data_IF_851478938481
#
_entry.id   IF_851478938481
#
_cell.length_a   1.000
_cell.length_b   1.000
_cell.length_c   1.000
_cell.angle_alpha   90.00
_cell.angle_beta   90.00
_cell.angle_gamma   90.00
#
_symmetry.space_group_name_H-M   'P 1'
#
loop_
_entity.id
_entity.type
_entity.pdbx_description
1 polymer ?
#
# COMPACT_ATOMS: atom_id res chain seq x y z
N UNK A 1 -78.99 -24.76 -15.43
CA UNK A 1 -78.12 -23.44 -15.55
C UNK A 1 -76.78 -24.27 -14.34
N UNK A 2 -75.82 -24.90 -15.56
CA UNK A 2 -74.57 -25.29 -15.14
C UNK A 2 -73.41 -24.97 -14.83
N UNK A 3 -73.17 -24.23 -13.74
CA UNK A 3 -71.36 -23.41 -14.11
C UNK A 3 -70.48 -24.38 -13.45
N UNK A 4 -69.68 -24.23 -15.14
CA UNK A 4 -68.25 -24.66 -15.06
C UNK A 4 -67.18 -24.04 -14.33
N UNK A 5 -66.54 -24.29 -13.38
CA UNK A 5 -65.68 -23.65 -12.80
C UNK A 5 -64.12 -24.27 -12.99
N UNK A 6 -63.52 -23.73 -13.85
CA UNK A 6 -62.46 -23.79 -14.26
C UNK A 6 -61.03 -23.15 -13.42
N UNK A 7 -60.88 -24.42 -12.76
CA UNK A 7 -59.14 -23.80 -12.04
C UNK A 7 -57.98 -23.80 -12.58
N UNK A 8 -57.79 -22.58 -12.72
CA UNK A 8 -56.30 -22.62 -13.37
C UNK A 8 -55.14 -22.65 -12.62
N UNK A 9 -54.43 -24.23 -12.84
CA UNK A 9 -53.46 -24.36 -11.68
C UNK A 9 -52.08 -23.94 -12.57
N UNK A 10 -51.53 -22.52 -12.05
CA UNK A 10 -50.45 -22.18 -12.45
C UNK A 10 -49.17 -22.80 -11.70
N UNK A 11 -48.87 -23.90 -12.57
CA UNK A 11 -47.19 -24.15 -12.06
C UNK A 11 -45.74 -23.28 -12.35
N UNK A 12 -45.79 -22.62 -10.86
CA UNK A 12 -44.96 -21.58 -11.23
C UNK A 12 -43.35 -22.65 -10.57
N UNK A 13 -42.67 -22.78 -11.58
CA UNK A 13 -41.33 -23.74 -12.03
C UNK A 13 -40.41 -22.57 -11.43
N UNK A 14 -39.83 -22.59 -10.23
CA UNK A 14 -38.60 -21.70 -9.81
C UNK A 14 -37.62 -22.26 -10.49
N UNK A 15 -36.72 -21.93 -11.35
CA UNK A 15 -35.48 -22.29 -11.40
C UNK A 15 -34.49 -21.99 -10.63
N UNK A 16 -34.03 -22.83 -9.95
CA UNK A 16 -33.00 -22.69 -9.15
C UNK A 16 -31.43 -22.76 -9.89
N UNK A 17 -31.08 -21.41 -10.22
CA UNK A 17 -30.15 -20.85 -10.90
C UNK A 17 -28.92 -21.55 -9.78
N UNK A 18 -28.31 -22.52 -10.00
CA UNK A 18 -26.61 -22.53 -9.41
C UNK A 18 -25.51 -21.70 -9.77
N UNK A 19 -25.43 -20.39 -9.28
CA UNK A 19 -24.19 -19.90 -9.27
C UNK A 19 -22.93 -21.05 -9.31
N UNK A 20 -22.85 -21.69 -10.61
CA UNK A 20 -21.25 -22.34 -10.26
C UNK A 20 -20.36 -21.32 -9.80
N UNK A 21 -19.80 -21.27 -8.48
CA UNK A 21 -18.87 -20.92 -8.04
C UNK A 21 -17.45 -21.56 -8.92
N UNK A 22 -17.01 -20.40 -9.63
CA UNK A 22 -15.79 -21.17 -10.70
C UNK A 22 -14.57 -21.52 -9.70
N UNK A 23 -14.32 -22.70 -9.81
CA UNK A 23 -13.19 -23.14 -8.22
C UNK A 23 -12.07 -22.73 -8.91
N UNK A 24 -11.43 -21.16 -9.14
CA UNK A 24 -10.01 -20.99 -9.12
C UNK A 24 -8.72 -21.94 -9.22
N UNK A 25 -8.76 -22.51 -9.84
CA UNK A 25 -7.03 -23.01 -9.75
C UNK A 25 -6.24 -21.83 -9.21
N UNK A 26 -5.66 -22.83 -8.15
CA UNK A 26 -4.38 -22.36 -7.58
C UNK A 26 -3.14 -21.56 -8.69
N UNK A 27 -2.62 -20.38 -8.84
CA UNK A 27 -1.76 -20.32 -10.19
C UNK A 27 -0.40 -21.17 -9.78
N UNK A 28 0.10 -21.30 -10.86
CA UNK A 28 1.42 -22.31 -10.94
C UNK A 28 2.50 -21.83 -10.48
N UNK A 29 3.02 -22.18 -9.30
CA UNK A 29 3.79 -21.88 -9.29
C UNK A 29 5.46 -21.16 -10.25
N UNK A 30 5.39 -20.45 -9.96
CA UNK A 30 6.23 -19.54 -11.36
C UNK A 30 8.07 -19.06 -10.66
N UNK A 31 8.91 -19.80 -11.00
CA UNK A 31 10.46 -20.07 -10.49
C UNK A 31 11.50 -18.36 -11.21
N UNK A 32 10.97 -18.44 -12.15
CA UNK A 32 11.63 -16.72 -12.82
C UNK A 32 11.18 -15.76 -12.35
N UNK A 33 9.57 -15.72 -12.05
CA UNK A 33 9.42 -14.65 -11.20
C UNK A 33 9.41 -14.43 -9.71
N UNK A 34 9.52 -15.57 -9.22
CA UNK A 34 9.72 -15.65 -7.37
C UNK A 34 11.44 -15.24 -7.23
N UNK A 35 12.70 -16.10 -8.62
CA UNK A 35 13.50 -15.62 -8.51
C UNK A 35 13.93 -14.16 -8.68
N UNK A 36 13.28 -13.58 -9.72
CA UNK A 36 13.28 -12.15 -9.85
C UNK A 36 13.23 -10.93 -9.15
N UNK A 37 11.86 -11.51 -7.78
CA UNK A 37 11.42 -10.76 -6.81
C UNK A 37 12.46 -10.67 -5.74
N UNK A 38 13.24 -11.73 -5.70
CA UNK A 38 14.09 -12.21 -4.56
C UNK A 38 13.36 -12.72 -3.22
N UNK A 39 12.50 -13.43 -3.58
CA UNK A 39 11.02 -14.17 -2.96
C UNK A 39 12.10 -15.94 -2.44
N UNK A 40 11.98 -15.82 -1.44
CA UNK A 40 12.40 -17.48 -0.73
C UNK A 40 11.23 -18.41 -1.05
N UNK A 41 11.68 -19.58 -0.44
CA UNK A 41 10.30 -20.80 -0.45
C UNK A 41 8.95 -20.33 -0.27
N UNK A 42 8.86 -19.24 0.36
CA UNK A 42 7.56 -19.21 0.87
C UNK A 42 6.65 -17.38 -0.30
N UNK A 43 7.89 -17.20 -0.84
CA UNK A 43 7.42 -16.36 -1.90
C UNK A 43 7.40 -14.89 -0.66
N UNK A 44 8.49 -14.65 -0.40
CA UNK A 44 8.68 -13.60 1.10
C UNK A 44 10.00 -12.95 0.99
N UNK A 45 10.09 -11.83 1.09
CA UNK A 45 11.18 -11.32 1.26
C UNK A 45 11.53 -9.93 2.82
N UNK A 46 12.63 -9.62 3.14
CA UNK A 46 12.76 -8.96 4.08
C UNK A 46 12.98 -7.69 3.12
N UNK A 47 12.58 -6.53 3.97
CA UNK A 47 11.43 -5.03 3.79
C UNK A 47 12.22 -4.15 5.19
N UNK A 48 12.22 -2.82 5.21
CA UNK A 48 12.21 -2.09 5.76
C UNK A 48 10.90 -1.45 6.28
N UNK A 49 10.72 -0.97 7.62
CA UNK A 49 9.31 -0.07 7.66
C UNK A 49 9.63 0.52 8.70
N UNK A 50 9.58 2.12 7.87
CA UNK A 50 9.89 3.50 8.37
C UNK A 50 8.32 3.85 8.90
N UNK A 51 8.32 4.43 10.16
CA UNK A 51 7.36 5.12 10.62
C UNK A 51 7.27 6.39 11.46
N UNK A 52 6.71 7.32 10.39
CA UNK A 52 7.27 8.88 10.78
C UNK A 52 6.51 9.29 11.84
N UNK A 53 6.93 9.71 12.60
CA UNK A 53 6.17 10.61 13.81
C UNK A 53 6.45 11.94 14.26
N UNK A 54 5.72 12.91 14.91
CA UNK A 54 5.55 14.30 15.16
C UNK A 54 7.11 14.55 15.69
N UNK A 55 8.32 15.05 14.64
CA UNK A 55 9.35 15.55 15.08
C UNK A 55 9.75 16.38 16.39
N UNK A 56 10.58 17.22 17.03
CA UNK A 56 10.70 17.90 17.82
C UNK A 56 10.30 19.49 18.00
N UNK A 57 10.85 19.53 16.40
CA UNK A 57 10.36 21.48 15.55
C UNK A 57 9.00 21.45 15.30
N UNK A 58 8.90 22.54 15.69
CA UNK A 58 7.45 23.50 15.30
C UNK A 58 7.87 24.42 14.29
N UNK A 59 7.18 24.15 13.08
CA UNK A 59 7.43 25.19 12.33
C UNK A 59 5.62 26.21 12.08
N UNK A 60 6.24 27.52 12.48
CA UNK A 60 4.96 28.22 13.04
C UNK A 60 4.96 28.95 11.33
N UNK A 61 5.75 28.89 10.75
CA UNK A 61 5.73 29.87 9.01
C UNK A 61 5.15 28.72 8.15
N UNK A 62 3.58 29.29 8.11
CA UNK A 62 3.13 28.61 6.80
C UNK A 62 3.79 28.53 5.42
N UNK A 63 4.43 29.29 5.34
CA UNK A 63 4.82 29.80 4.02
C UNK A 63 6.07 28.33 3.98
N UNK A 64 6.93 28.31 4.94
CA UNK A 64 8.27 27.54 5.44
C UNK A 64 7.18 26.12 5.54
N UNK A 65 6.64 25.81 5.91
CA UNK A 65 6.15 24.58 6.20
C UNK A 65 5.59 23.76 4.85
N UNK A 66 5.03 24.57 4.26
CA UNK A 66 4.25 24.48 2.54
C UNK A 66 5.95 24.04 1.81
N UNK A 67 7.10 24.92 2.10
CA UNK A 67 8.00 24.32 1.01
C UNK A 67 8.71 23.06 1.85
N UNK A 68 8.53 22.91 3.32
CA UNK A 68 9.39 21.59 3.44
C UNK A 68 8.51 20.45 3.12
N UNK A 69 6.76 20.49 3.59
CA UNK A 69 5.92 19.43 2.55
C UNK A 69 5.90 19.15 1.24
N UNK A 70 6.28 20.30 0.28
CA UNK A 70 6.72 20.32 -1.12
C UNK A 70 8.04 19.28 -1.29
N UNK A 71 9.15 19.43 -0.51
CA UNK A 71 10.02 18.58 -0.10
C UNK A 71 10.08 17.33 0.19
N UNK A 72 9.44 17.01 1.31
CA UNK A 72 8.53 15.86 1.28
C UNK A 72 8.45 15.15 0.43
N UNK A 73 7.14 15.58 -0.43
CA UNK A 73 6.43 14.84 -1.26
C UNK A 73 7.23 14.55 -2.40
N UNK A 74 8.36 15.13 -3.02
CA UNK A 74 9.17 15.48 -4.31
C UNK A 74 10.11 14.42 -3.58
N UNK A 75 10.61 14.46 -2.56
CA UNK A 75 11.56 13.12 -1.99
C UNK A 75 11.36 11.73 -1.71
N UNK A 76 10.02 11.58 -1.96
CA UNK A 76 9.13 10.51 -1.65
C UNK A 76 9.13 9.95 -2.81
N UNK A 77 8.41 10.80 -3.85
CA UNK A 77 8.76 10.48 -5.63
C UNK A 77 9.95 9.53 -6.03
N UNK A 78 10.83 10.75 -5.91
CA UNK A 78 12.51 10.31 -5.97
C UNK A 78 13.03 9.34 -5.58
N UNK A 79 12.56 8.73 -4.52
CA UNK A 79 12.90 7.94 -3.83
C UNK A 79 11.87 6.15 -4.70
N UNK A 80 10.67 6.81 -5.05
CA UNK A 80 9.57 5.78 -5.63
C UNK A 80 10.38 5.55 -7.07
N UNK A 81 10.78 5.90 -7.82
CA UNK A 81 11.12 6.41 -8.99
C UNK A 81 12.97 5.83 -8.72
N UNK A 82 13.59 5.52 -7.47
CA UNK A 82 14.92 4.66 -7.84
C UNK A 82 14.36 3.34 -7.05
N UNK A 83 13.08 3.07 -7.18
CA UNK A 83 12.24 1.66 -6.63
C UNK A 83 12.81 1.20 -4.97
N UNK A 84 13.18 2.38 -4.19
CA UNK A 84 13.78 2.45 -2.53
C UNK A 84 12.40 2.51 -2.17
N UNK A 85 11.35 3.07 -2.34
CA UNK A 85 9.91 3.11 -1.55
C UNK A 85 8.96 2.65 -2.50
N UNK A 86 8.63 1.27 -1.77
CA UNK A 86 7.20 0.55 -2.66
C UNK A 86 5.96 1.26 -2.04
N UNK A 87 5.88 1.59 -0.98
CA UNK A 87 4.80 2.14 0.18
C UNK A 87 4.93 3.44 0.96
N UNK A 88 4.12 4.59 0.48
CA UNK A 88 4.44 5.77 1.20
C UNK A 88 3.12 6.43 1.90
N UNK A 89 2.75 6.43 2.53
CA UNK A 89 1.50 7.05 2.94
C UNK A 89 1.21 7.49 4.19
N UNK A 90 0.09 9.18 4.54
CA UNK A 90 -0.07 9.29 5.60
C UNK A 90 -1.09 8.48 6.36
N UNK A 91 -1.05 8.25 7.83
CA UNK A 91 -2.13 7.92 8.41
C UNK A 91 -3.74 9.32 8.58
N UNK A 92 -4.68 9.18 8.25
CA UNK A 92 -5.92 9.67 8.38
C UNK A 92 -6.08 10.71 9.71
N UNK A 93 -5.56 9.86 10.76
CA UNK A 93 -6.24 10.18 12.25
C UNK A 93 -5.16 10.32 12.73
N UNK A 94 -5.09 11.00 13.66
CA UNK A 94 -4.33 11.04 15.17
C UNK A 94 -4.79 9.81 15.84
N UNK A 95 -3.04 9.46 16.61
CA UNK A 95 -3.05 8.31 17.29
C UNK A 95 -2.25 8.45 18.53
N UNK A 96 -2.32 7.89 19.31
CA UNK A 96 -1.55 7.58 20.79
C UNK A 96 -0.16 8.07 20.64
N UNK A 97 0.72 7.61 19.00
CA UNK A 97 2.15 7.17 18.93
C UNK A 97 2.58 8.11 18.31
N UNK A 98 1.56 8.94 17.73
CA UNK A 98 1.69 9.95 17.35
C UNK A 98 2.15 9.91 15.53
N UNK A 99 1.90 8.71 15.08
CA UNK A 99 2.41 8.22 14.00
C UNK A 99 1.69 9.67 12.63
N UNK A 100 2.58 10.29 11.79
CA UNK A 100 2.28 10.58 11.06
C UNK A 100 1.86 10.31 9.73
N UNK A 101 3.29 9.02 9.42
CA UNK A 101 2.77 8.36 8.32
C UNK A 101 4.04 7.27 7.97
N UNK A 102 3.69 6.36 7.01
CA UNK A 102 4.51 5.17 6.60
C UNK A 102 5.21 4.65 5.36
N UNK A 103 6.51 4.56 5.72
CA UNK A 103 7.26 3.71 4.41
C UNK A 103 7.57 2.36 4.46
N UNK A 104 7.42 1.71 3.70
CA UNK A 104 8.05 0.30 3.36
C UNK A 104 9.22 0.50 2.61
N UNK A 105 10.37 0.38 2.79
CA UNK A 105 11.50 0.49 1.97
C UNK A 105 11.93 -0.79 1.34
N UNK A 106 12.35 -0.85 0.07
CA UNK A 106 12.72 -2.21 -0.70
C UNK A 106 14.55 -2.60 -0.94
N UNK A 107 14.56 -2.35 1.29
CA UNK A 107 15.76 -2.67 2.01
C UNK A 107 15.51 -3.89 2.85
N UNK A 108 16.61 -4.93 3.28
CA UNK A 108 16.81 -5.28 4.54
C UNK A 108 17.63 -4.69 5.69
N UNK A 109 18.23 -3.79 4.71
CA UNK A 109 19.06 -3.02 6.01
C UNK A 109 18.65 -1.68 6.71
N UNK A 110 18.54 -1.71 8.11
CA UNK A 110 18.54 -0.43 8.81
C UNK A 110 19.34 0.94 8.46
N UNK A 111 20.45 0.86 7.91
CA UNK A 111 21.83 1.73 8.02
C UNK A 111 21.10 2.76 6.39
N UNK A 112 20.74 1.40 5.40
CA UNK A 112 19.91 2.13 4.50
C UNK A 112 18.75 2.76 4.18
N UNK A 113 17.87 2.08 5.12
CA UNK A 113 16.69 3.07 5.39
C UNK A 113 16.78 4.11 5.85
N UNK A 114 17.53 4.12 7.01
CA UNK A 114 18.43 5.58 7.46
C UNK A 114 19.16 6.74 6.93
N UNK A 115 20.08 6.30 5.91
CA UNK A 115 20.16 7.33 4.95
C UNK A 115 19.26 7.53 3.68
N UNK A 116 18.23 6.51 3.62
CA UNK A 116 17.14 7.19 2.82
C UNK A 116 16.37 8.02 3.45
N UNK A 117 15.79 7.82 4.62
CA UNK A 117 14.75 8.86 5.45
C UNK A 117 15.32 10.10 5.59
N UNK A 118 16.97 10.35 6.24
CA UNK A 118 17.40 11.20 6.16
C UNK A 118 17.91 12.29 4.42
N UNK A 119 17.25 11.81 4.18
CA UNK A 119 17.35 12.82 2.59
C UNK A 119 16.04 13.87 2.63
N UNK A 120 15.20 13.25 3.65
CA UNK A 120 13.81 14.01 3.84
C UNK A 120 14.11 15.40 4.32
N UNK A 121 13.54 16.60 3.71
CA UNK A 121 13.63 18.16 3.97
C UNK A 121 12.75 18.02 5.16
N UNK A 122 11.42 17.30 5.54
CA UNK A 122 10.97 17.73 6.43
C UNK A 122 11.56 16.66 8.04
N UNK A 123 12.15 15.43 7.53
CA UNK A 123 13.04 15.03 8.90
C UNK A 123 14.32 15.95 9.45
N UNK A 124 14.47 16.67 8.37
CA UNK A 124 16.23 17.09 8.24
C UNK A 124 15.57 18.25 9.06
N UNK A 125 14.51 18.92 8.84
CA UNK A 125 13.96 20.63 9.55
C UNK A 125 13.31 19.77 11.05
N UNK A 126 13.76 18.61 11.43
CA UNK A 126 12.87 17.92 12.56
C UNK A 126 11.30 18.55 12.75
N UNK A 127 10.69 18.41 11.29
CA UNK A 127 9.15 18.31 11.67
C UNK A 127 8.85 16.92 11.89
N UNK A 128 9.27 15.89 11.01
CA UNK A 128 9.30 14.61 11.44
C UNK A 128 10.57 14.19 12.15
N UNK A 129 10.50 13.10 13.51
CA UNK A 129 11.12 12.16 13.54
C UNK A 129 10.67 11.02 13.08
N UNK A 130 11.62 9.52 12.54
CA UNK A 130 11.40 8.37 12.74
C UNK A 130 11.89 7.02 13.35
N UNK A 131 11.39 6.02 13.59
CA UNK A 131 11.60 4.81 14.37
C UNK A 131 11.45 3.67 12.64
N UNK A 132 12.55 2.58 12.62
CA UNK A 132 12.82 1.88 11.75
C UNK A 132 12.93 0.38 12.38
N UNK A 133 12.21 -0.62 11.83
CA UNK A 133 11.24 -1.70 11.84
C UNK A 133 11.72 -2.94 10.58
N UNK A 134 12.46 -4.02 10.96
CA UNK A 134 12.81 -4.79 9.67
C UNK A 134 11.49 -5.45 9.99
N UNK A 135 11.01 -5.57 8.88
CA UNK A 135 10.03 -6.61 8.38
C UNK A 135 9.88 -8.02 7.23
N UNK A 136 9.48 -8.41 6.96
CA UNK A 136 9.06 -9.51 6.77
C UNK A 136 7.65 -9.74 5.79
N UNK A 137 8.09 -9.69 4.60
CA UNK A 137 6.35 -9.30 3.57
C UNK A 137 6.64 -10.13 2.71
N UNK A 138 5.43 -10.26 1.73
CA UNK A 138 5.42 -10.62 0.63
C UNK A 138 6.19 -10.19 -0.53
N UNK A 139 7.33 -10.87 -1.26
CA UNK A 139 8.17 -10.79 -2.10
C UNK A 139 7.49 -9.69 -3.70
N UNK A 140 5.97 -9.68 -3.51
CA UNK A 140 5.49 -9.44 -4.53
C UNK A 140 4.73 -8.10 -4.66
N UNK A 141 4.79 -7.46 -3.32
CA UNK A 141 4.99 -5.85 -2.71
C UNK A 141 5.11 -5.15 -4.53
N UNK A 142 5.92 -4.89 -4.81
CA UNK A 142 6.59 -3.93 -5.38
C UNK A 142 5.95 -3.99 -7.03
N UNK A 143 4.94 -5.30 -6.83
CA UNK A 143 4.25 -5.37 -8.65
C UNK A 143 3.04 -4.42 -8.54
N UNK A 144 2.46 -3.64 -7.49
CA UNK A 144 1.46 -2.57 -7.42
C UNK A 144 1.95 -1.60 -7.86
N UNK A 145 3.13 -0.87 -8.06
CA UNK A 145 3.88 0.32 -8.32
C UNK A 145 3.22 0.84 -9.52
N UNK A 146 3.71 -0.58 -10.78
CA UNK A 146 2.73 0.00 -12.09
C UNK A 146 1.46 0.05 -11.95
N UNK A 147 0.54 -0.53 -11.50
CA UNK A 147 -0.94 -0.50 -11.23
C UNK A 147 -1.08 1.07 -10.74
N UNK A 148 -0.32 1.44 -9.56
CA UNK A 148 -0.66 2.56 -9.24
C UNK A 148 -0.45 3.72 -10.23
N UNK A 149 0.93 3.72 -10.53
CA UNK A 149 0.95 4.50 -11.73
C UNK A 149 -0.29 4.88 -13.17
N UNK A 150 -0.79 3.45 -13.19
CA UNK A 150 -2.14 3.46 -14.11
C UNK A 150 -3.22 4.33 -13.49
N UNK A 151 -3.46 4.17 -12.20
CA UNK A 151 -4.64 5.07 -11.37
C UNK A 151 -4.50 6.29 -10.75
N UNK A 152 -2.90 6.99 -10.52
CA UNK A 152 -2.70 8.13 -10.58
C UNK A 152 -3.13 9.45 -11.80
N UNK A 153 -3.77 10.01 -11.40
CA UNK A 153 -4.16 11.58 -12.67
C UNK A 153 -3.03 12.34 -12.20
N UNK A 154 -2.85 12.64 -11.15
CA UNK A 154 -2.22 13.65 -10.19
C UNK A 154 -0.62 13.00 -9.72
N UNK A 155 0.55 13.35 -9.59
CA UNK A 155 1.28 13.41 -8.36
C UNK A 155 0.51 14.26 -6.80
N UNK A 156 0.50 13.42 -5.84
CA UNK A 156 0.41 14.19 -4.23
C UNK A 156 1.09 15.22 -3.95
#
# INVERSE_FOLDING_TARGET
>A
MKLNFYLALSLFTATLTFAQQKKTEKPKFNQELATSLGADKYGMKAYTIVMLTTGPTKVENKTKMGELMKGHMANIGKLADEGKIIVAGPFLEQNKQNFRGMFIFNTKSKEEAEQWVKTDPAVQAGVFSYEIFPWYGSAALPLYLKHHAEISKENP
#
